data_IF_853125668081
#
_entry.id   IF_853125668081
#
_cell.length_a   1.000
_cell.length_b   1.000
_cell.length_c   1.000
_cell.angle_alpha   90.00
_cell.angle_beta   90.00
_cell.angle_gamma   90.00
#
_symmetry.space_group_name_H-M   'P 1'
#
loop_
_entity.id
_entity.type
_entity.pdbx_description
1 polymer ?
#
# COMPACT_ATOMS: atom_id res chain seq x y z
N UNK A 1 -2.28 29.27 -21.73
CA UNK A 1 -2.88 28.65 -21.34
C UNK A 1 -1.51 27.37 -21.20
N UNK A 2 -1.22 26.73 -20.70
CA UNK A 2 -0.16 25.50 -20.64
C UNK A 2 -0.35 25.60 -18.93
N UNK A 3 -1.34 24.46 -18.82
CA UNK A 3 -1.37 23.60 -17.40
C UNK A 3 -0.12 22.81 -17.57
N UNK A 4 0.54 23.31 -16.59
CA UNK A 4 1.84 22.23 -15.76
C UNK A 4 0.77 21.24 -15.25
N UNK A 5 0.56 20.29 -15.60
CA UNK A 5 0.02 18.61 -15.44
C UNK A 5 1.02 18.33 -14.28
N UNK A 6 0.85 18.13 -12.99
CA UNK A 6 1.62 18.60 -12.01
C UNK A 6 2.03 16.77 -12.21
N UNK A 7 3.19 17.16 -12.02
CA UNK A 7 3.92 15.72 -12.23
C UNK A 7 4.06 15.43 -10.37
N UNK A 8 2.78 14.48 -10.10
CA UNK A 8 2.75 13.95 -8.94
C UNK A 8 3.31 13.14 -8.75
N UNK A 9 4.51 12.97 -8.86
CA UNK A 9 5.40 11.65 -8.32
C UNK A 9 4.57 10.87 -7.13
N UNK A 10 3.85 9.98 -7.10
CA UNK A 10 3.15 9.30 -6.33
C UNK A 10 5.10 8.71 -5.11
N UNK A 11 4.86 9.19 -4.03
CA UNK A 11 5.87 8.78 -3.34
C UNK A 11 5.62 7.17 -2.98
N UNK A 12 7.06 6.79 -2.74
CA UNK A 12 7.18 5.33 -1.73
C UNK A 12 6.22 5.49 -0.62
N UNK A 13 6.22 6.58 -0.01
CA UNK A 13 4.88 6.45 1.41
C UNK A 13 3.97 6.65 0.94
N UNK A 14 3.20 7.04 -0.44
CA UNK A 14 2.22 7.34 -0.38
C UNK A 14 1.80 5.72 -0.98
N UNK A 15 2.39 4.83 -1.51
CA UNK A 15 2.24 3.41 -1.84
C UNK A 15 2.18 2.92 -0.65
N UNK A 16 3.18 2.95 0.58
CA UNK A 16 3.11 1.87 1.71
C UNK A 16 1.65 2.24 2.19
N UNK A 17 1.05 3.81 2.57
CA UNK A 17 0.10 4.30 3.15
C UNK A 17 -1.13 3.32 2.50
N UNK A 18 -0.76 3.35 1.17
CA UNK A 18 -2.34 2.84 0.63
C UNK A 18 -2.27 0.85 1.03
N UNK A 19 -1.13 0.43 1.26
CA UNK A 19 -0.97 -0.68 1.53
C UNK A 19 -1.11 -1.29 2.87
N UNK A 20 -1.06 -0.72 3.46
CA UNK A 20 -1.71 -0.09 5.24
C UNK A 20 -3.14 -0.09 5.15
N UNK A 21 -3.31 0.88 4.42
CA UNK A 21 -5.19 0.89 3.97
C UNK A 21 -5.92 -0.27 3.34
N UNK A 22 -5.43 -1.17 2.68
CA UNK A 22 -5.93 -2.22 2.17
C UNK A 22 -5.65 -3.58 3.35
N UNK A 23 -4.61 -2.93 4.06
CA UNK A 23 -4.15 -4.42 5.09
C UNK A 23 -5.26 -4.20 6.08
N UNK A 24 -5.62 -2.68 6.93
CA UNK A 24 -6.67 -2.35 7.71
C UNK A 24 -7.99 -2.85 7.08
N UNK A 25 -8.13 -2.75 5.96
CA UNK A 25 -10.02 -2.94 5.21
C UNK A 25 -10.12 -4.46 5.33
N UNK A 26 -8.90 -5.43 5.08
CA UNK A 26 -9.05 -6.85 5.21
C UNK A 26 -9.73 -6.71 6.55
N UNK A 27 -9.42 -6.44 7.56
CA UNK A 27 -10.49 -6.31 9.35
C UNK A 27 -11.85 -6.64 9.05
N UNK A 28 -12.10 -4.93 8.06
CA UNK A 28 -13.68 -4.62 7.84
C UNK A 28 -13.99 -5.64 6.97
N UNK A 29 -13.26 -6.14 5.81
CA UNK A 29 -14.23 -7.52 5.02
C UNK A 29 -13.71 -8.87 5.67
N UNK A 30 -13.47 -9.22 6.43
CA UNK A 30 -13.59 -10.32 7.66
C UNK A 30 -14.61 -10.21 8.69
N UNK A 31 -14.91 -8.90 8.68
CA UNK A 31 -15.75 -8.77 10.37
C UNK A 31 -16.56 -9.53 10.56
N UNK A 32 -17.26 -10.76 9.77
CA UNK A 32 -18.20 -12.09 10.55
C UNK A 32 -17.29 -13.18 10.86
N UNK A 33 -15.94 -12.93 10.09
CA UNK A 33 -15.13 -14.23 10.44
C UNK A 33 -14.36 -13.82 11.79
N UNK A 34 -14.21 -12.59 12.39
CA UNK A 34 -13.35 -12.22 13.50
C UNK A 34 -14.17 -11.29 14.41
N UNK A 35 -15.99 -11.81 14.36
CA UNK A 35 -17.06 -11.37 15.42
C UNK A 35 -16.96 -12.14 16.67
N UNK A 36 -16.21 -13.55 16.55
CA UNK A 36 -15.78 -14.18 17.99
C UNK A 36 -14.51 -13.51 18.84
N UNK A 37 -14.10 -12.59 18.02
CA UNK A 37 -12.23 -11.95 18.72
C UNK A 37 -12.89 -10.77 19.77
N UNK A 38 -11.76 -10.86 20.72
CA UNK A 38 -11.72 -9.94 21.67
C UNK A 38 -11.59 -8.38 21.01
N UNK A 39 -11.88 -7.27 21.92
CA UNK A 39 -11.40 -5.89 20.72
C UNK A 39 -9.87 -5.77 20.61
N UNK A 40 -8.80 -6.57 21.40
CA UNK A 40 -7.35 -6.38 21.65
C UNK A 40 -7.03 -7.68 20.73
N UNK A 41 -7.57 -8.86 20.52
CA UNK A 41 -7.55 -9.68 19.48
C UNK A 41 -7.56 -9.38 18.02
N UNK A 42 -8.96 -8.43 18.14
CA UNK A 42 -9.21 -7.24 16.79
C UNK A 42 -7.44 -6.45 16.25
N UNK A 43 -7.52 -6.20 17.50
CA UNK A 43 -6.28 -5.05 17.12
C UNK A 43 -5.00 -5.76 17.17
N UNK A 44 -4.71 -6.77 17.52
CA UNK A 44 -3.69 -7.46 17.10
C UNK A 44 -3.53 -7.97 15.72
N UNK A 45 -4.60 -8.76 15.37
CA UNK A 45 -5.26 -9.18 13.79
C UNK A 45 -4.57 -7.88 12.89
N UNK A 46 -5.08 -6.92 12.98
CA UNK A 46 -5.04 -5.78 12.28
C UNK A 46 -3.15 -5.55 12.26
N UNK A 47 -3.51 -5.03 13.34
CA UNK A 47 -1.48 -4.99 13.78
C UNK A 47 -0.61 -5.75 13.04
N UNK A 48 -0.85 -7.69 13.12
CA UNK A 48 -0.20 -8.02 11.94
C UNK A 48 -0.22 -7.92 10.64
N UNK A 49 -1.99 -7.61 10.23
CA UNK A 49 -1.74 -7.39 8.58
C UNK A 49 -1.34 -6.18 7.84
N UNK A 50 -1.15 -4.84 8.51
CA UNK A 50 0.00 -3.96 8.60
C UNK A 50 1.66 -4.26 8.69
N UNK A 51 2.22 -5.37 9.49
CA UNK A 51 2.87 -5.47 9.74
C UNK A 51 3.67 -6.38 8.52
N UNK A 52 2.51 -7.40 8.09
CA UNK A 52 2.92 -7.85 6.86
C UNK A 52 2.45 -6.82 5.50
N UNK A 53 2.27 -6.29 5.06
CA UNK A 53 2.03 -5.38 4.15
C UNK A 53 3.63 -4.39 3.93
N UNK A 54 3.45 -4.19 5.13
CA UNK A 54 5.00 -3.34 5.41
C UNK A 54 6.13 -4.18 4.83
N UNK A 55 6.49 -5.14 5.58
CA UNK A 55 7.06 -6.30 5.18
C UNK A 55 7.55 -6.43 3.34
N UNK A 56 6.12 -7.14 3.01
CA UNK A 56 5.83 -6.81 1.69
C UNK A 56 6.61 -5.75 0.95
N UNK A 57 6.43 -4.41 1.50
CA UNK A 57 6.42 -3.29 0.59
C UNK A 57 7.70 -3.14 0.60
N UNK A 58 8.48 -3.13 2.19
CA UNK A 58 10.20 -2.95 1.94
C UNK A 58 10.78 -3.92 1.29
N UNK A 59 9.95 -5.05 0.57
CA UNK A 59 10.72 -5.80 0.00
C UNK A 59 10.55 -5.76 -1.80
N UNK A 60 9.63 -5.15 -2.26
CA UNK A 60 9.09 -4.19 -3.34
C UNK A 60 10.30 -3.01 -3.69
N UNK A 61 10.40 -2.21 -2.77
CA UNK A 61 11.42 -1.11 -2.46
C UNK A 61 12.47 -1.13 -2.42
N UNK A 62 12.63 -2.43 -1.87
CA UNK A 62 14.94 -3.00 -2.00
C UNK A 62 15.05 -3.25 -3.50
N UNK A 63 14.03 -4.16 -3.78
CA UNK A 63 14.21 -4.31 -5.22
C UNK A 63 14.43 -3.43 -6.23
N UNK A 64 13.16 -2.24 -5.92
CA UNK A 64 12.58 -1.14 -7.14
C UNK A 64 14.49 -0.28 -6.73
N UNK A 65 14.95 0.22 -5.80
CA UNK A 65 16.09 0.60 -5.61
C UNK A 65 17.48 0.07 -6.00
N UNK A 66 17.34 -1.13 -6.12
CA UNK A 66 18.23 -2.08 -6.70
C UNK A 66 18.30 -1.37 -8.58
N UNK A 67 17.41 -0.83 -8.98
CA UNK A 67 17.43 -0.41 -10.48
C UNK A 67 17.47 0.81 -10.51
N UNK A 68 18.14 0.99 -12.03
CA UNK A 68 18.59 2.28 -12.53
C UNK A 68 17.45 2.98 -12.24
N UNK A 69 17.21 4.31 -12.02
CA UNK A 69 16.08 5.01 -11.90
C UNK A 69 15.00 5.28 -13.33
N UNK A 70 15.35 5.12 -14.34
CA UNK A 70 14.08 5.25 -15.26
C UNK A 70 13.16 3.44 -14.79
N UNK A 71 13.73 2.82 -14.44
CA UNK A 71 12.95 1.35 -14.23
C UNK A 71 12.86 1.65 -13.19
N UNK A 72 13.27 2.12 -12.02
CA UNK A 72 12.65 2.56 -10.58
C UNK A 72 11.20 2.98 -10.68
N UNK A 73 11.10 4.08 -11.37
CA UNK A 73 9.91 4.86 -11.79
C UNK A 73 8.63 3.89 -12.64
N UNK A 74 8.84 2.97 -13.35
CA UNK A 74 8.44 1.67 -13.82
C UNK A 74 7.81 1.24 -12.75
N UNK A 75 8.09 0.65 -11.78
CA UNK A 75 7.77 -0.30 -10.68
C UNK A 75 6.25 0.69 -10.26
N UNK A 76 6.66 1.75 -9.52
CA UNK A 76 5.68 2.75 -8.82
C UNK A 76 4.62 3.05 -9.65
N UNK A 77 5.02 3.60 -11.03
CA UNK A 77 3.79 3.66 -12.14
C UNK A 77 3.12 2.71 -12.73
N UNK A 78 2.94 1.26 -12.45
CA UNK A 78 2.31 0.19 -12.20
C UNK A 78 1.07 0.46 -11.07
N UNK A 79 1.14 0.76 -10.07
CA UNK A 79 0.69 1.43 -8.67
C UNK A 79 -0.72 2.63 -9.18
N UNK A 80 -0.12 3.45 -10.00
CA UNK A 80 -0.56 4.20 -10.95
C UNK A 80 -2.11 4.72 -11.52
N UNK A 81 -1.88 3.19 -12.28
CA UNK A 81 -2.98 2.93 -13.58
C UNK A 81 -3.99 2.30 -12.71
N UNK A 82 -4.52 2.01 -11.39
CA UNK A 82 -5.75 0.96 -10.83
C UNK A 82 -5.76 2.64 -9.46
N UNK A 83 -5.30 3.04 -9.51
CA UNK A 83 -6.41 4.31 -8.89
C UNK A 83 -6.31 5.57 -9.30
N UNK A 84 -6.15 5.29 -10.82
CA UNK A 84 -6.74 6.75 -11.61
C UNK A 84 -8.72 6.27 -12.01
N UNK A 85 -8.60 4.63 -12.04
CA UNK A 85 -9.77 3.92 -11.94
C UNK A 85 -10.50 3.91 -11.15
N UNK A 86 -10.72 4.44 -9.89
CA UNK A 86 -11.40 4.32 -8.57
C UNK A 86 -12.04 5.68 -9.06
#
# INVERSE_FOLDING_TARGET
MHSTDIDENISADDIRLQWEEIARSEVTRNRRRLALLSDEQKVAVESVLVSVADHMFEMVIEKAEGCPGVDRFKYFNVWRRDTAAA
#
